data_IF_560115011849
#
_entry.id   IF_560115011849
#
_cell.length_a   1.000
_cell.length_b   1.000
_cell.length_c   1.000
_cell.angle_alpha   90.00
_cell.angle_beta   90.00
_cell.angle_gamma   90.00
#
_symmetry.space_group_name_H-M   'P 1'
#
loop_
_entity.id
_entity.type
_entity.pdbx_description
1 polymer ?
#
# COMPACT_ATOMS: atom_id res chain seq x y z
N UNK A 1 -5.26 6.63 -14.58
CA UNK A 1 -6.65 6.78 -14.66
C UNK A 1 -7.68 5.87 -14.58
N UNK A 2 -8.22 6.18 -13.97
CA UNK A 2 -9.77 5.33 -13.33
C UNK A 2 -10.85 5.84 -14.29
N UNK A 3 -11.63 4.56 -15.20
CA UNK A 3 -12.48 5.04 -15.66
C UNK A 3 -13.41 3.72 -15.56
N UNK A 4 -13.62 2.78 -14.13
CA UNK A 4 -14.77 1.76 -14.25
C UNK A 4 -16.36 1.96 -13.60
N UNK A 5 -16.26 3.14 -13.08
CA UNK A 5 -17.46 3.25 -12.11
C UNK A 5 -18.38 4.09 -12.64
N UNK A 6 -19.78 4.26 -12.38
CA UNK A 6 -20.44 4.72 -13.23
C UNK A 6 -20.36 6.06 -13.41
N UNK A 7 -20.79 7.18 -14.20
CA UNK A 7 -20.35 8.40 -14.34
C UNK A 7 -20.80 8.94 -12.78
N UNK A 8 -20.10 10.39 -12.56
CA UNK A 8 -20.89 10.92 -11.61
C UNK A 8 -20.41 10.51 -10.07
N UNK A 9 -20.20 8.78 -10.16
CA UNK A 9 -19.47 8.03 -8.72
C UNK A 9 -18.67 8.90 -8.01
N UNK A 10 -18.73 9.01 -6.64
CA UNK A 10 -17.82 9.85 -5.88
C UNK A 10 -17.74 8.80 -4.53
N UNK A 11 -16.30 9.20 -3.73
CA UNK A 11 -16.17 8.50 -2.57
C UNK A 11 -17.12 8.70 -1.78
N UNK A 12 -18.41 8.39 -0.96
CA UNK A 12 -19.38 8.63 -0.18
C UNK A 12 -19.10 8.45 0.93
N UNK A 13 -18.15 8.08 1.44
CA UNK A 13 -17.70 7.76 2.42
C UNK A 13 -16.20 7.35 3.24
N UNK A 14 -15.51 7.93 4.17
CA UNK A 14 -14.18 7.66 4.64
C UNK A 14 -13.92 5.85 4.63
N UNK A 15 -14.79 4.97 4.42
CA UNK A 15 -14.56 3.35 4.46
C UNK A 15 -14.64 3.22 3.19
N UNK A 16 -14.47 4.04 2.30
CA UNK A 16 -14.99 3.54 0.88
C UNK A 16 -13.41 3.35 -0.14
N UNK A 17 -12.53 4.26 0.68
CA UNK A 17 -10.98 4.22 0.11
C UNK A 17 -10.31 3.40 1.47
N UNK A 18 -10.51 2.70 0.93
CA UNK A 18 -9.46 1.24 2.47
C UNK A 18 -8.28 1.48 3.07
N UNK A 19 -7.19 1.67 1.52
CA UNK A 19 -5.67 1.64 1.90
C UNK A 19 -5.17 2.39 0.05
N UNK A 20 -3.98 3.24 0.29
CA UNK A 20 -3.50 3.66 -0.82
C UNK A 20 -1.45 2.73 -0.90
N UNK A 21 -1.54 1.90 -1.51
CA UNK A 21 -0.13 1.57 -1.37
C UNK A 21 0.68 1.98 -2.66
N UNK A 22 1.81 1.94 -1.84
CA UNK A 22 2.93 2.13 -2.55
C UNK A 22 4.21 0.97 -2.37
N UNK A 23 4.71 0.42 -3.85
CA UNK A 23 6.36 -0.07 -4.02
C UNK A 23 7.41 0.85 -4.04
N UNK A 24 8.48 1.43 -3.38
CA UNK A 24 9.24 2.34 -3.61
C UNK A 24 10.37 1.89 -3.31
N UNK A 25 11.65 2.56 -3.06
CA UNK A 25 12.54 2.61 -2.73
C UNK A 25 13.10 4.10 -2.28
N UNK A 26 14.01 4.52 -1.54
CA UNK A 26 14.49 6.10 -1.24
C UNK A 26 15.55 5.83 -0.57
N UNK A 27 16.89 6.52 -0.73
CA UNK A 27 18.24 6.91 -0.13
C UNK A 27 17.88 7.71 1.33
N UNK A 28 16.51 8.56 1.46
CA UNK A 28 16.47 9.39 2.61
C UNK A 28 14.99 10.09 2.66
N UNK A 29 14.67 9.13 3.93
CA UNK A 29 13.31 9.13 4.04
C UNK A 29 13.10 10.96 4.58
N UNK A 30 14.11 11.59 5.13
CA UNK A 30 14.00 12.67 5.68
C UNK A 30 13.66 13.89 4.91
N UNK A 31 13.57 13.94 4.23
CA UNK A 31 13.09 14.94 2.61
C UNK A 31 12.10 14.34 1.90
N UNK A 32 11.33 13.75 2.10
CA UNK A 32 10.51 13.31 1.20
C UNK A 32 8.63 14.03 1.63
N UNK A 33 8.50 14.19 0.76
CA UNK A 33 6.95 14.69 1.09
C UNK A 33 5.56 13.72 0.19
N UNK A 34 5.30 13.02 0.65
CA UNK A 34 4.40 12.17 -0.24
C UNK A 34 3.06 12.65 0.33
N UNK A 35 2.08 12.35 -0.88
CA UNK A 35 0.70 12.94 -1.51
C UNK A 35 -0.01 12.11 -2.22
N UNK A 36 -1.43 12.03 -1.75
CA UNK A 36 -2.40 11.77 -2.78
C UNK A 36 -3.29 12.53 -2.90
N UNK A 37 -3.36 12.85 -4.07
CA UNK A 37 -4.66 13.97 -4.94
C UNK A 37 -5.55 12.48 -6.02
N UNK A 38 -6.50 13.26 -5.37
CA UNK A 38 -7.66 12.94 -6.22
C UNK A 38 -8.43 13.84 -7.66
N UNK A 39 -8.83 13.32 -8.42
CA UNK A 39 -9.37 14.21 -9.45
C UNK A 39 -10.15 15.52 -9.55
N UNK A 40 -10.64 15.86 -8.31
CA UNK A 40 -11.29 17.32 -8.48
C UNK A 40 -10.23 17.99 -7.65
N UNK A 41 -8.77 17.31 -7.53
CA UNK A 41 -7.96 18.70 -6.88
C UNK A 41 -7.59 18.00 -5.63
N UNK A 42 -8.47 17.49 -4.68
CA UNK A 42 -8.39 17.28 -3.46
C UNK A 42 -6.87 16.29 -2.97
N UNK A 43 -5.84 17.03 -2.45
CA UNK A 43 -4.78 16.08 -1.39
C UNK A 43 -4.93 15.80 -0.58
N UNK A 44 -4.73 14.67 0.03
CA UNK A 44 -4.08 14.71 1.04
C UNK A 44 -2.95 14.06 1.45
N UNK A 45 -1.96 14.46 2.71
CA UNK A 45 -0.35 14.37 2.77
C UNK A 45 -0.68 12.96 3.37
N UNK A 46 0.49 11.92 3.14
CA UNK A 46 0.69 10.65 3.43
C UNK A 46 1.91 10.79 4.66
N UNK A 47 3.05 11.36 4.05
CA UNK A 47 4.51 11.67 4.72
C UNK A 47 5.01 13.09 4.57
N UNK A 48 5.11 14.07 5.17
CA UNK A 48 5.90 14.56 5.09
C UNK A 48 7.59 14.50 5.91
N UNK A 49 8.67 15.59 5.18
CA UNK A 49 10.46 15.67 5.81
C UNK A 49 9.91 14.96 7.70
N UNK A 50 10.60 14.10 7.26
CA UNK A 50 10.64 13.27 8.50
C UNK A 50 11.93 11.78 8.59
N UNK A 51 11.88 11.19 9.73
CA UNK A 51 12.53 10.22 9.89
C UNK A 51 14.31 10.07 9.18
N UNK A 52 14.24 11.22 9.11
CA UNK A 52 16.29 11.73 9.01
C UNK A 52 16.95 10.54 7.94
N UNK A 53 17.90 10.10 8.30
CA UNK A 53 18.72 9.12 7.13
C UNK A 53 18.27 7.51 6.88
N UNK A 54 16.69 7.45 7.01
CA UNK A 54 15.74 6.29 7.34
C UNK A 54 15.62 5.65 5.48
N UNK A 55 15.90 4.54 5.11
CA UNK A 55 15.71 4.20 3.78
C UNK A 55 14.12 3.76 3.87
N UNK A 56 13.88 3.84 2.07
CA UNK A 56 12.83 2.70 2.27
C UNK A 56 13.23 1.91 1.25
N UNK A 57 12.71 0.64 1.16
CA UNK A 57 13.21 -0.61 0.81
C UNK A 57 15.26 -0.33 0.63
N UNK A 58 15.52 -1.19 -0.20
CA UNK A 58 16.92 -1.33 -0.39
C UNK A 58 17.77 -0.29 -1.42
N UNK A 59 17.53 0.88 -1.75
CA UNK A 59 18.31 1.65 -2.28
C UNK A 59 19.54 1.62 -2.88
N UNK A 60 20.07 2.17 -3.85
CA UNK A 60 21.30 2.85 -4.82
C UNK A 60 21.38 4.12 -3.64
N UNK A 61 22.21 4.09 -3.21
CA UNK A 61 22.93 5.67 -2.46
C UNK A 61 24.08 5.91 -2.79
N UNK A 62 23.89 5.97 -4.25
CA UNK A 62 24.90 7.00 -5.19
C UNK A 62 24.05 8.59 -5.66
N UNK A 63 24.66 9.36 -5.35
CA UNK A 63 24.12 10.60 -6.16
C UNK A 63 24.18 10.62 -7.33
N UNK A 64 23.03 11.24 -7.96
CA UNK A 64 22.96 11.05 -9.96
C UNK A 64 22.63 9.33 -10.23
N UNK A 65 23.03 8.69 -9.66
CA UNK A 65 22.56 7.14 -10.16
C UNK A 65 21.06 7.29 -10.38
N UNK A 66 20.70 6.53 -11.64
CA UNK A 66 19.65 6.21 -11.91
C UNK A 66 19.41 4.53 -12.13
N UNK A 67 19.81 3.58 -11.03
CA UNK A 67 19.82 2.56 -10.61
C UNK A 67 18.82 2.59 -9.86
N UNK A 68 17.81 1.64 -10.47
CA UNK A 68 16.50 1.01 -9.62
C UNK A 68 17.50 0.28 -8.26
N UNK A 69 16.95 0.50 -6.72
CA UNK A 69 17.18 0.04 -6.15
C UNK A 69 15.91 -1.40 -5.59
N UNK A 70 16.07 -1.73 -4.58
CA UNK A 70 15.17 -3.02 -4.12
C UNK A 70 13.41 -2.59 -3.68
N UNK A 71 12.34 -2.39 -4.39
CA UNK A 71 11.38 -1.50 -3.45
C UNK A 71 10.53 -2.43 -2.73
N UNK A 72 10.56 -1.88 -1.71
CA UNK A 72 9.45 -2.48 -0.68
C UNK A 72 8.10 -2.34 -0.74
N UNK A 73 7.14 -3.09 -0.16
CA UNK A 73 5.65 -2.72 0.30
C UNK A 73 5.31 -1.51 1.07
N UNK A 74 4.95 -0.29 1.12
CA UNK A 74 4.55 0.21 1.89
C UNK A 74 3.21 0.83 1.85
N UNK A 75 2.09 1.16 2.92
CA UNK A 75 0.65 1.38 2.87
C UNK A 75 0.39 2.52 3.59
N UNK A 76 -1.29 3.07 3.09
CA UNK A 76 -1.07 4.05 4.09
C UNK A 76 -3.14 3.89 4.23
N UNK A 77 -3.20 3.63 6.05
CA UNK A 77 -4.67 3.35 5.97
C UNK A 77 -5.48 3.98 7.15
N UNK A 78 -6.56 4.45 7.76
CA UNK A 78 -7.18 5.16 8.57
C UNK A 78 -7.10 4.18 9.66
N UNK A 79 -7.23 2.84 9.59
CA UNK A 79 -6.81 1.55 10.09
C UNK A 79 -5.69 1.40 10.84
N UNK A 80 -5.03 1.87 10.51
CA UNK A 80 -3.07 1.50 10.90
C UNK A 80 -3.23 1.58 12.09
N UNK A 81 -2.33 0.31 12.61
CA UNK A 81 -1.61 0.55 14.34
C UNK A 81 -0.47 0.84 14.24
N UNK A 82 0.51 0.81 13.35
CA UNK A 82 1.84 1.18 12.97
C UNK A 82 2.32 2.73 13.58
N UNK A 83 1.23 3.94 13.47
CA UNK A 83 1.35 5.22 13.45
C UNK A 83 2.14 5.60 11.93
N UNK A 84 3.09 6.74 12.17
CA UNK A 84 3.21 7.29 11.33
C UNK A 84 4.95 6.44 10.70
N UNK A 85 4.93 6.73 9.44
CA UNK A 85 5.79 5.93 8.83
C UNK A 85 7.69 6.43 9.24
N UNK A 86 7.66 7.40 9.98
CA UNK A 86 8.75 8.19 9.85
C UNK A 86 9.48 7.70 12.05
N UNK A 87 8.07 7.28 12.01
CA UNK A 87 8.48 6.82 13.67
C UNK A 87 9.89 5.73 13.56
N UNK A 88 10.51 6.29 14.40
CA UNK A 88 12.10 5.26 14.68
C UNK A 88 12.29 3.54 14.88
N UNK A 89 10.54 3.31 15.37
CA UNK A 89 10.28 1.98 15.91
C UNK A 89 9.68 0.92 14.57
N UNK A 90 9.45 1.64 13.33
CA UNK A 90 9.26 1.44 12.21
C UNK A 90 10.31 1.02 11.84
N UNK A 91 11.90 1.46 11.97
CA UNK A 91 12.88 1.07 11.24
C UNK A 91 13.78 -0.20 11.79
N UNK A 92 14.53 -0.80 10.78
CA UNK A 92 15.30 -1.79 11.10
C UNK A 92 16.50 -1.70 10.72
N UNK A 93 17.72 -1.86 11.07
CA UNK A 93 19.03 -1.83 10.34
C UNK A 93 19.12 -3.09 9.95
N UNK A 94 19.69 -3.14 8.65
CA UNK A 94 20.00 -4.08 7.84
C UNK A 94 21.29 -3.73 6.54
N UNK A 95 21.92 -4.92 6.41
CA UNK A 95 22.87 -5.15 5.55
C UNK A 95 22.45 -5.68 4.55
N UNK A 96 22.75 -5.24 2.85
CA UNK A 96 22.21 -5.78 1.83
C UNK A 96 23.54 -5.47 1.07
N UNK A 97 23.50 -6.23 -0.11
CA UNK A 97 24.15 -5.40 -1.36
C UNK A 97 23.14 -4.87 -2.57
N UNK A 98 23.57 -3.63 -2.66
CA UNK A 98 22.61 -2.75 -3.84
C UNK A 98 23.16 -2.98 -5.13
N UNK A 99 22.27 -2.55 -6.24
CA UNK A 99 22.20 -3.32 -7.32
C UNK A 99 23.41 -3.07 -8.23
N UNK A 100 24.22 -2.28 -8.00
CA UNK A 100 25.16 -1.96 -8.26
C UNK A 100 26.48 -2.57 -7.65
N UNK A 101 26.26 -3.93 -6.55
CA UNK A 101 27.19 -4.42 -6.25
C UNK A 101 27.91 -4.37 -4.78
N UNK A 102 27.53 -3.01 -4.42
CA UNK A 102 28.28 -2.19 -3.24
C UNK A 102 27.43 -2.36 -1.57
N UNK A 103 28.36 -3.16 -0.93
CA UNK A 103 28.05 -3.90 0.04
C UNK A 103 27.30 -2.41 0.99
N UNK A 104 26.05 -2.61 1.42
CA UNK A 104 25.20 -1.14 2.24
C UNK A 104 25.10 -1.87 3.53
N UNK A 105 24.46 -0.89 4.12
CA UNK A 105 23.91 -0.92 5.89
C UNK A 105 22.72 0.42 6.28
N UNK A 106 21.96 0.36 6.84
CA UNK A 106 21.00 1.63 6.77
C UNK A 106 20.33 0.83 7.80
N UNK A 107 19.65 2.02 8.04
CA UNK A 107 18.01 1.74 8.57
C UNK A 107 17.02 1.75 8.09
N UNK A 108 16.57 0.93 7.48
CA UNK A 108 15.05 0.70 6.55
C UNK A 108 14.17 0.44 7.18
N UNK A 109 12.74 1.52 6.61
CA UNK A 109 11.95 1.64 7.35
C UNK A 109 11.33 -0.18 6.95
N UNK A 110 10.30 -0.83 7.73
CA UNK A 110 10.06 -2.22 7.88
C UNK A 110 8.61 -2.43 6.78
N UNK A 111 8.15 -3.14 5.63
CA UNK A 111 7.06 -2.85 4.95
C UNK A 111 5.80 -3.12 5.52
N UNK A 112 4.91 -2.24 5.49
CA UNK A 112 3.89 -2.43 6.41
C UNK A 112 2.71 -1.21 5.87
N UNK A 113 1.79 -1.29 6.62
CA UNK A 113 0.58 -0.22 6.91
C UNK A 113 0.70 0.59 8.02
N UNK A 114 0.93 2.24 7.65
CA UNK A 114 1.11 3.20 8.17
C UNK A 114 0.16 4.35 8.52
N UNK A 115 -0.05 4.84 9.86
CA UNK A 115 -1.32 6.10 9.85
C UNK A 115 -0.82 7.00 8.89
N UNK A 116 -1.48 7.66 7.62
CA UNK A 116 -1.06 9.12 7.15
C UNK A 116 -0.86 9.83 8.16
N UNK A 117 -0.63 11.01 7.75
CA UNK A 117 -0.14 12.85 8.23
C UNK A 117 -1.36 13.15 8.68
N UNK A 118 -1.96 13.43 6.97
CA UNK A 118 -3.50 13.66 6.95
C UNK A 118 -4.20 12.66 7.31
N UNK A 119 -5.89 12.79 6.84
CA UNK A 119 -6.99 11.83 7.01
C UNK A 119 -7.37 11.79 5.47
N UNK A 120 -7.27 10.18 5.19
CA UNK A 120 -7.81 9.83 3.75
C UNK A 120 -9.44 10.52 3.75
N UNK A 121 -10.29 10.00 4.80
CA UNK A 121 -11.11 11.21 5.26
C UNK A 121 -11.81 12.74 4.26
N UNK A 122 -10.80 13.10 3.95
CA UNK A 122 -10.93 14.46 3.45
C UNK A 122 -10.85 14.31 2.12
N UNK A 123 -10.74 13.27 1.07
CA UNK A 123 -11.36 12.89 0.09
C UNK A 123 -12.44 12.22 -0.12
N UNK A 124 -13.37 12.47 0.58
CA UNK A 124 -14.92 11.86 0.84
C UNK A 124 -15.30 13.21 -0.13
N UNK A 125 -16.08 12.70 -1.19
CA UNK A 125 -16.96 13.41 -2.47
C UNK A 125 -16.11 13.73 -3.71
N UNK A 126 -14.68 13.14 -3.32
CA UNK A 126 -13.77 13.23 -4.39
C UNK A 126 -14.30 11.74 -5.62
N UNK A 127 -14.38 12.37 -6.89
CA UNK A 127 -15.05 11.40 -8.07
C UNK A 127 -14.18 10.67 -8.37
N UNK A 128 -14.35 8.87 -8.49
CA UNK A 128 -14.15 8.15 -8.43
C UNK A 128 -13.50 7.28 -9.86
N UNK A 129 -13.83 8.18 -10.88
CA UNK A 129 -12.99 8.28 -12.24
C UNK A 129 -12.54 9.66 -12.40
N UNK A 130 -11.24 9.16 -13.49
CA UNK A 130 -10.53 10.35 -13.27
C UNK A 130 -9.00 10.11 -13.28
N UNK A 131 -8.17 11.08 -13.27
CA UNK A 131 -6.51 10.95 -12.39
C UNK A 131 -6.51 10.91 -10.70
N UNK A 132 -5.96 10.02 -10.48
CA UNK A 132 -5.41 10.19 -9.53
C UNK A 132 -3.91 9.72 -9.66
N UNK A 133 -2.93 11.24 -8.61
CA UNK A 133 -1.73 10.88 -8.90
C UNK A 133 -1.43 10.97 -7.11
N UNK A 134 -0.06 9.65 -7.47
CA UNK A 134 0.53 9.64 -6.52
C UNK A 134 2.26 10.88 -6.33
N UNK A 135 2.28 11.68 -5.52
CA UNK A 135 3.01 12.40 -5.64
C UNK A 135 4.23 12.71 -4.48
N UNK A 136 5.16 12.34 -5.35
CA UNK A 136 6.71 12.33 -4.25
C UNK A 136 7.49 13.03 -4.78
N UNK A 137 7.86 13.85 -3.78
CA UNK A 137 8.30 15.27 -3.87
C UNK A 137 10.12 14.72 -3.09
N UNK A 138 10.82 15.21 -3.62
CA UNK A 138 12.05 14.95 -3.28
C UNK A 138 12.79 16.54 -2.53
N UNK A 139 13.35 16.87 -1.34
CA UNK A 139 14.08 18.53 -1.42
C UNK A 139 15.24 19.02 -1.65
N UNK A 140 15.89 17.66 -1.27
CA UNK A 140 17.49 17.75 -1.29
C UNK A 140 17.93 16.89 -2.60
N UNK A 141 18.47 17.28 -3.41
CA UNK A 141 19.01 16.43 -4.81
C UNK A 141 20.10 15.62 -4.59
N UNK A 142 20.79 15.29 -3.39
CA UNK A 142 21.42 14.10 -3.49
C UNK A 142 21.62 12.97 -3.55
N UNK A 143 20.06 12.59 -2.60
CA UNK A 143 19.69 11.13 -2.50
C UNK A 143 18.42 10.82 -4.01
N UNK A 144 18.34 9.34 -4.19
CA UNK A 144 17.78 9.21 -5.01
C UNK A 144 16.59 8.41 -4.82
N UNK A 145 15.49 7.79 -5.50
CA UNK A 145 14.66 7.04 -5.06
C UNK A 145 13.77 6.65 -6.30
N UNK A 146 13.00 5.32 -6.20
CA UNK A 146 12.04 5.06 -7.45
C UNK A 146 10.58 4.93 -6.74
N UNK A 147 9.22 5.02 -7.20
CA UNK A 147 8.63 4.45 -7.09
C UNK A 147 7.95 2.95 -8.31
N UNK A 148 7.96 1.80 -8.09
CA UNK A 148 8.46 0.78 -8.91
C UNK A 148 6.58 0.67 -9.43
N UNK A 149 6.12 1.07 -8.13
CA UNK A 149 4.31 0.79 -8.46
C UNK A 149 3.76 1.66 -7.38
N UNK A 150 1.89 2.04 -8.03
CA UNK A 150 1.47 2.13 -6.42
C UNK A 150 -0.41 1.70 -6.80
N UNK A 151 -0.92 2.15 -5.82
CA UNK A 151 -2.28 1.07 -5.78
C UNK A 151 -3.04 1.54 -5.39
N UNK A 152 -4.81 2.24 -5.40
CA UNK A 152 -6.14 2.60 -4.08
C UNK A 152 -6.74 1.31 -4.22
N UNK A 153 -6.45 0.74 -3.22
CA UNK A 153 -7.64 0.12 -2.28
C UNK A 153 -8.96 0.18 -1.94
N UNK A 154 -9.92 0.23 -3.27
CA UNK A 154 -11.51 0.92 -2.94
C UNK A 154 -12.58 0.11 -1.85
N UNK A 155 -13.29 0.35 -1.60
CA UNK A 155 -14.42 -0.64 -1.19
C UNK A 155 -14.75 -1.74 -2.11
N UNK A 156 -14.59 -3.08 -1.75
CA UNK A 156 -15.06 -3.82 -2.97
C UNK A 156 -16.80 -3.63 -3.52
N UNK A 157 -17.42 -3.05 -2.84
CA UNK A 157 -19.13 -2.87 -2.50
C UNK A 157 -19.13 -1.44 -4.20
N UNK A 158 -17.69 -0.86 -4.11
CA UNK A 158 -18.08 0.27 -5.11
C UNK A 158 -18.21 -0.04 -6.72
N UNK A 159 -17.81 -1.41 -6.66
CA UNK A 159 -17.16 -1.88 -8.34
C UNK A 159 -18.71 -2.17 -8.66
N UNK A 160 -19.31 -1.98 -10.06
CA UNK A 160 -20.22 -2.34 -10.58
C UNK A 160 -19.78 -4.15 -10.74
N UNK A 161 -21.39 -4.60 -9.89
CA UNK A 161 -21.39 -5.66 -10.77
C UNK A 161 -20.16 -6.84 -9.89
N UNK A 162 -19.78 -6.16 -8.60
CA UNK A 162 -19.38 -6.91 -7.61
C UNK A 162 -20.39 -7.90 -7.36
N UNK A 163 -19.94 -9.54 -7.60
CA UNK A 163 -21.06 -10.31 -7.41
C UNK A 163 -20.66 -11.12 -5.92
N UNK A 164 -21.32 -10.65 -4.41
CA UNK A 164 -21.06 -10.90 -3.63
C UNK A 164 -21.37 -12.61 -3.65
N UNK A 165 -20.35 -13.41 -3.36
CA UNK A 165 -20.65 -15.19 -3.80
C UNK A 165 -20.95 -15.66 -2.28
N UNK A 166 -21.77 -15.21 -1.69
CA UNK A 166 -22.69 -15.85 -0.82
C UNK A 166 -22.01 -17.65 -1.01
N UNK A 167 -20.97 -18.01 0.47
CA UNK A 167 -21.16 -19.11 0.41
C UNK A 167 -22.00 -19.91 0.60
N UNK A 168 -22.68 -21.06 -0.36
CA UNK A 168 -23.71 -21.90 -0.45
C UNK A 168 -23.34 -23.07 0.15
N UNK A 169 -23.96 -23.14 1.32
CA UNK A 169 -23.43 -24.18 2.67
C UNK A 169 -23.84 -25.43 1.91
N UNK A 170 -23.39 -26.51 0.79
CA UNK A 170 -23.90 -27.30 0.25
C UNK A 170 -23.82 -28.31 1.53
N UNK A 171 -24.77 -28.64 2.20
CA UNK A 171 -24.38 -30.05 3.12
C UNK A 171 -24.78 -31.16 2.40
N UNK A 172 -23.88 -31.67 1.84
CA UNK A 172 -23.66 -33.42 1.66
C UNK A 172 -24.08 -34.14 2.27
N UNK A 173 -25.88 -34.55 2.56
CA UNK A 173 -25.88 -35.99 3.16
C UNK A 173 -25.58 -37.11 2.50
N UNK A 174 -24.73 -37.88 3.19
CA UNK A 174 -24.67 -39.04 2.70
C UNK A 174 -25.04 -40.24 3.26
N UNK A 175 -25.85 -40.93 2.24
CA UNK A 175 -26.38 -42.16 2.38
C UNK A 175 -25.56 -43.54 2.39
N UNK A 176 -25.55 -43.64 3.17
CA UNK A 176 -24.54 -44.91 3.98
C UNK A 176 -24.98 -46.31 3.04
N UNK A 177 -26.28 -45.83 2.70
CA UNK A 177 -26.61 -47.64 1.82
C UNK A 177 -26.51 -48.61 3.12
N UNK A 178 -27.02 -49.81 2.71
CA UNK A 178 -27.55 -50.99 3.54
C UNK A 178 -26.49 -51.29 4.03
N UNK A 179 -25.19 -50.70 3.61
CA UNK A 179 -23.68 -51.46 4.19
C UNK A 179 -23.20 -51.04 5.91
N UNK A 180 -24.01 -50.25 6.20
CA UNK A 180 -23.52 -49.30 8.13
C UNK A 180 -24.22 -50.17 8.37
N UNK A 181 -23.36 -51.13 8.75
CA UNK A 181 -23.59 -52.56 10.32
C UNK A 181 -23.00 -53.81 9.84
N UNK A 182 -22.45 -53.92 8.86
CA UNK A 182 -21.50 -55.22 8.81
C UNK A 182 -20.13 -55.28 9.26
N UNK A 183 -20.66 -55.86 10.74
CA UNK A 183 -19.22 -56.15 11.52
C UNK A 183 -18.97 -57.70 11.71
N UNK A 184 -18.58 -58.70 10.50
CA UNK A 184 -18.38 -59.57 10.77
C UNK A 184 -16.95 -59.73 10.34
N UNK A 185 -16.30 -59.68 11.52
CA UNK A 185 -14.99 -59.85 11.48
C UNK A 185 -14.38 -61.65 11.94
N UNK A 186 -14.80 -62.73 10.74
CA UNK A 186 -14.21 -64.07 11.05
C UNK A 186 -12.63 -63.87 10.73
#
# INVERSE_FOLDING_TARGET
ELDVFPAGSVLESCEDLIQIDAFMEHSYLGDLDINISCPNGTTVTLQTQGGAGTFLGEPVDVEDDLTEGNCYGYGWSETSTLGQIELPENATQVSYTDALGNPMTGNIVNPGIYEPEGTLCDLVGCPLNGTWEFCFTDYLGQDNGFVCTWNLILNPDLYPGAIVIEPEIVTAEWDLGPYAGSSDID
#
